data_IF_738723798977
#
_entry.id   IF_738723798977
#
_cell.length_a   1.000
_cell.length_b   1.000
_cell.length_c   1.000
_cell.angle_alpha   90.00
_cell.angle_beta   90.00
_cell.angle_gamma   90.00
#
_symmetry.space_group_name_H-M   'P 1'
#
loop_
_entity.id
_entity.type
_entity.pdbx_description
1 polymer ?
#
# COMPACT_ATOMS: atom_id res chain seq x y z
N UNK A 1 59.07 49.56 -0.19
CA UNK A 1 59.03 50.22 1.28
C UNK A 1 57.88 49.03 1.88
N UNK A 2 58.54 47.60 2.08
CA UNK A 2 58.97 47.93 3.88
C UNK A 2 58.00 48.81 4.50
N UNK A 3 57.31 47.94 6.10
CA UNK A 3 57.32 47.54 7.30
C UNK A 3 56.00 46.34 7.68
N UNK A 4 56.53 45.32 7.87
CA UNK A 4 57.43 44.47 8.95
C UNK A 4 56.95 45.41 10.28
N UNK A 5 55.95 44.82 11.17
CA UNK A 5 56.64 45.04 12.82
C UNK A 5 55.16 43.67 13.33
N UNK A 6 55.37 42.60 13.44
CA UNK A 6 56.09 41.82 15.05
C UNK A 6 54.99 42.33 16.23
N UNK A 7 55.10 40.93 16.30
CA UNK A 7 54.56 40.54 17.80
C UNK A 7 55.13 40.91 19.11
N UNK A 8 54.56 40.81 20.34
CA UNK A 8 54.44 39.30 21.03
C UNK A 8 53.40 39.37 22.49
N UNK A 9 53.13 38.49 23.18
CA UNK A 9 53.40 38.26 24.34
C UNK A 9 52.07 37.53 25.12
N UNK A 10 51.51 37.14 25.80
CA UNK A 10 52.12 36.10 26.59
C UNK A 10 51.52 34.99 27.32
N UNK A 11 51.81 33.87 27.38
CA UNK A 11 51.29 32.90 28.52
C UNK A 11 51.48 33.34 29.30
N UNK A 12 50.76 32.21 30.50
CA UNK A 12 51.07 32.10 32.12
C UNK A 12 49.13 32.21 32.13
N UNK A 13 48.62 31.38 33.03
CA UNK A 13 48.90 30.32 34.20
C UNK A 13 48.42 29.14 34.23
N UNK A 14 48.56 27.81 34.26
CA UNK A 14 48.01 26.90 34.78
C UNK A 14 48.23 26.51 36.42
N UNK A 15 47.58 25.98 36.53
CA UNK A 15 47.45 25.12 38.05
C UNK A 15 46.26 25.37 39.12
N UNK A 16 45.89 24.31 39.62
CA UNK A 16 45.56 23.89 40.70
C UNK A 16 43.94 24.62 41.12
N UNK A 17 43.34 23.27 40.75
CA UNK A 17 42.53 22.35 42.17
C UNK A 17 41.85 21.03 41.81
N UNK A 18 43.05 20.26 41.89
CA UNK A 18 42.78 18.70 42.49
C UNK A 18 42.71 19.12 44.24
N UNK A 19 41.86 18.03 45.03
CA UNK A 19 41.63 17.92 45.74
C UNK A 19 40.35 18.52 46.80
N UNK A 20 39.29 17.61 46.53
CA UNK A 20 38.88 17.32 47.82
C UNK A 20 38.13 15.80 47.74
N UNK A 21 39.23 14.93 47.69
CA UNK A 21 38.18 13.31 48.22
C UNK A 21 37.71 13.00 48.89
N UNK A 22 36.87 11.88 48.66
CA UNK A 22 36.71 10.79 49.50
C UNK A 22 35.75 11.26 50.67
N UNK A 23 34.95 9.69 50.73
CA UNK A 23 34.15 8.92 52.10
C UNK A 23 32.82 9.81 52.86
N UNK A 24 31.44 9.12 51.82
CA UNK A 24 30.80 8.65 53.04
C UNK A 24 30.00 7.37 52.70
N UNK A 25 30.63 6.23 52.79
CA UNK A 25 29.91 4.81 53.04
C UNK A 25 29.30 5.57 54.48
N UNK A 26 28.10 5.25 54.62
CA UNK A 26 27.24 5.36 55.80
C UNK A 26 26.07 4.24 55.66
N UNK A 27 25.73 3.12 55.77
CA UNK A 27 25.45 2.63 57.34
C UNK A 27 23.68 2.40 56.61
N UNK A 28 23.36 1.13 56.52
CA UNK A 28 22.07 0.91 56.74
C UNK A 28 22.22 0.60 58.24
N UNK A 29 21.04 1.56 59.35
CA UNK A 29 20.85 1.36 60.41
C UNK A 29 19.29 0.62 60.38
N UNK A 30 19.60 -0.62 60.76
CA UNK A 30 18.57 -1.97 61.24
C UNK A 30 18.30 -0.72 62.76
N UNK A 31 17.16 -0.66 62.08
CA UNK A 31 15.89 -0.26 63.46
C UNK A 31 15.06 -1.47 63.64
N UNK A 32 15.79 -1.93 65.11
CA UNK A 32 15.24 -2.61 65.97
C UNK A 32 13.98 -2.29 66.79
N UNK A 33 12.73 -2.69 66.11
CA UNK A 33 11.43 -2.41 66.79
C UNK A 33 11.37 -3.45 68.09
N UNK A 34 11.07 -3.74 69.54
CA UNK A 34 10.98 -4.41 70.34
C UNK A 34 9.49 -4.55 69.95
N UNK A 35 9.60 -6.08 70.33
CA UNK A 35 8.31 -6.84 71.51
C UNK A 35 6.76 -7.07 70.56
N UNK A 36 6.76 -7.79 69.46
CA UNK A 36 5.32 -8.56 69.54
C UNK A 36 5.60 -9.72 69.69
N UNK A 37 5.30 -10.72 70.44
CA UNK A 37 5.10 -12.12 70.66
C UNK A 37 3.93 -12.12 69.97
N UNK A 38 4.20 -13.27 69.02
CA UNK A 38 3.15 -13.98 68.63
C UNK A 38 2.26 -14.87 68.76
N UNK A 39 0.97 -14.81 68.88
CA UNK A 39 -0.50 -15.36 69.56
C UNK A 39 -0.30 -16.73 68.88
N UNK A 40 -0.66 -17.90 69.48
CA UNK A 40 -0.96 -19.20 68.92
C UNK A 40 -2.00 -19.04 67.86
N UNK A 41 -1.67 -18.88 66.24
CA UNK A 41 -2.98 -18.63 65.52
C UNK A 41 -4.06 -20.52 65.93
N UNK A 42 -5.01 -19.91 66.44
CA UNK A 42 -6.18 -20.91 66.64
C UNK A 42 -6.49 -21.30 64.63
N UNK A 43 -5.95 -22.72 64.77
CA UNK A 43 -6.22 -23.14 62.93
C UNK A 43 -7.78 -23.77 63.07
N UNK A 44 -8.15 -22.90 62.26
CA UNK A 44 -9.95 -23.20 62.12
C UNK A 44 -9.73 -23.82 61.25
N UNK A 45 -10.66 -25.06 61.61
CA UNK A 45 -10.95 -26.03 59.92
C UNK A 45 -11.74 -24.99 58.41
N UNK A 46 -11.13 -25.68 57.66
CA UNK A 46 -11.84 -24.66 56.44
C UNK A 46 -13.46 -25.13 55.99
N UNK A 47 -14.20 -23.87 56.11
CA UNK A 47 -15.07 -24.24 56.10
C UNK A 47 -15.74 -25.17 55.03
N UNK A 48 -17.22 -26.01 55.51
CA UNK A 48 -17.67 -27.05 54.53
C UNK A 48 -17.96 -26.38 53.46
N UNK A 49 -17.79 -26.35 52.20
CA UNK A 49 -18.38 -25.63 51.23
C UNK A 49 -19.82 -26.70 50.66
N UNK A 50 -20.81 -25.97 50.76
CA UNK A 50 -22.06 -27.31 50.63
C UNK A 50 -22.33 -27.71 49.27
N UNK A 51 -22.31 -28.93 48.67
CA UNK A 51 -22.37 -29.27 47.34
C UNK A 51 -22.86 -28.04 46.26
N UNK A 52 -22.39 -27.27 45.61
CA UNK A 52 -22.88 -26.53 44.37
C UNK A 52 -23.79 -27.21 43.64
N UNK A 53 -24.75 -26.38 42.95
CA UNK A 53 -25.76 -26.69 42.16
C UNK A 53 -24.72 -27.70 40.93
N UNK A 54 -25.32 -28.94 40.44
CA UNK A 54 -25.10 -29.40 39.01
C UNK A 54 -24.64 -28.61 37.88
N UNK A 55 -23.27 -28.91 37.01
CA UNK A 55 -22.74 -27.46 36.31
C UNK A 55 -24.20 -27.92 35.56
N UNK A 56 -24.49 -26.83 35.09
CA UNK A 56 -25.53 -26.29 33.93
C UNK A 56 -24.66 -27.22 32.56
N UNK A 57 -24.97 -27.64 31.61
CA UNK A 57 -24.56 -28.10 30.59
C UNK A 57 -24.65 -26.81 29.92
N UNK A 58 -23.37 -25.95 29.93
CA UNK A 58 -22.88 -25.26 28.51
C UNK A 58 -23.27 -25.93 27.06
N UNK A 59 -24.32 -25.50 26.74
CA UNK A 59 -24.89 -25.89 25.20
C UNK A 59 -23.62 -25.11 24.93
N UNK A 60 -22.64 -26.60 23.52
CA UNK A 60 -22.38 -25.25 23.04
C UNK A 60 -22.56 -24.15 22.20
N UNK A 61 -21.70 -23.28 21.44
CA UNK A 61 -22.51 -21.67 21.13
C UNK A 61 -23.10 -22.51 19.51
N UNK A 62 -24.52 -22.75 19.45
CA UNK A 62 -24.55 -23.26 18.00
C UNK A 62 -23.72 -22.10 17.31
N UNK A 63 -22.67 -22.55 15.86
CA UNK A 63 -22.32 -21.86 14.90
C UNK A 63 -23.61 -21.44 14.57
N UNK A 64 -23.31 -19.77 13.95
CA UNK A 64 -24.16 -19.43 13.58
C UNK A 64 -24.64 -19.79 11.93
N UNK A 65 -25.87 -19.91 12.03
CA UNK A 65 -26.86 -20.90 10.88
C UNK A 65 -25.70 -20.10 9.76
N UNK A 66 -25.45 -20.92 8.70
CA UNK A 66 -24.94 -20.37 7.73
C UNK A 66 -25.33 -19.26 7.21
N UNK A 67 -25.82 -18.52 6.53
CA UNK A 67 -26.43 -17.54 5.66
C UNK A 67 -26.91 -18.85 4.47
N UNK A 68 -27.82 -18.40 3.96
CA UNK A 68 -28.63 -19.32 2.94
C UNK A 68 -27.71 -18.77 1.93
N UNK A 69 -27.17 -19.35 0.84
CA UNK A 69 -26.80 -19.19 -0.41
C UNK A 69 -27.21 -18.05 -0.95
N UNK A 70 -26.91 -17.25 -1.35
CA UNK A 70 -27.01 -15.79 -2.29
C UNK A 70 -28.03 -16.25 -3.47
N UNK A 71 -29.53 -16.03 -3.51
CA UNK A 71 -30.13 -16.14 -4.31
C UNK A 71 -29.68 -16.00 -5.63
N UNK A 72 -29.73 -17.29 -6.08
CA UNK A 72 -29.63 -17.06 -7.88
C UNK A 72 -30.47 -16.31 -8.46
N UNK A 73 -30.04 -14.70 -9.64
CA UNK A 73 -30.60 -14.46 -9.76
C UNK A 73 -32.37 -14.71 -11.26
N UNK A 74 -32.64 -13.56 -11.30
CA UNK A 74 -34.04 -14.25 -12.03
C UNK A 74 -33.53 -14.91 -13.78
N UNK A 75 -32.53 -14.72 -13.81
CA UNK A 75 -32.07 -15.90 -15.37
C UNK A 75 -31.04 -16.66 -14.92
N UNK A 76 -30.92 -17.45 -13.49
CA UNK A 76 -30.27 -18.19 -13.34
C UNK A 76 -28.70 -18.17 -13.18
N UNK A 77 -28.53 -17.00 -13.74
CA UNK A 77 -27.38 -16.72 -13.69
C UNK A 77 -26.32 -15.81 -12.49
N UNK A 78 -25.20 -15.75 -12.68
CA UNK A 78 -24.83 -15.18 -11.28
C UNK A 78 -24.61 -14.31 -11.71
N UNK A 79 -25.33 -12.75 -11.12
CA UNK A 79 -24.96 -11.46 -10.92
C UNK A 79 -24.09 -11.09 -10.91
N UNK A 80 -23.12 -10.64 -11.26
CA UNK A 80 -21.88 -9.29 -10.99
C UNK A 80 -22.01 -8.18 -11.11
N UNK A 81 -22.23 -7.48 -9.70
CA UNK A 81 -22.22 -5.88 -10.23
C UNK A 81 -20.66 -5.03 -10.59
N UNK A 82 -20.91 -4.32 -11.52
CA UNK A 82 -19.84 -3.24 -12.11
C UNK A 82 -20.25 -2.04 -11.98
N UNK A 83 -19.23 -1.29 -10.85
CA UNK A 83 -19.54 0.28 -10.21
C UNK A 83 -18.57 1.00 -10.79
N UNK A 84 -18.84 2.21 -11.93
CA UNK A 84 -17.92 2.83 -12.41
C UNK A 84 -18.42 4.38 -12.39
N UNK A 85 -17.65 5.21 -12.53
CA UNK A 85 -17.58 6.92 -12.97
C UNK A 85 -18.11 6.66 -14.18
N UNK A 86 -18.86 6.59 -15.18
CA UNK A 86 -19.49 6.63 -16.33
C UNK A 86 -19.73 7.70 -17.40
N UNK A 87 -19.74 8.83 -16.33
CA UNK A 87 -19.99 10.41 -16.46
C UNK A 87 -19.16 10.91 -15.55
N UNK A 88 -19.65 12.43 -15.50
CA UNK A 88 -18.13 12.83 -14.41
C UNK A 88 -16.91 13.08 -15.07
N UNK A 89 -16.23 13.95 -14.57
CA UNK A 89 -14.61 13.94 -14.32
C UNK A 89 -13.85 12.97 -14.87
N UNK A 90 -14.35 11.80 -14.80
CA UNK A 90 -13.41 10.52 -14.66
C UNK A 90 -14.26 9.81 -15.91
N UNK A 91 -15.12 10.23 -16.22
CA UNK A 91 -15.82 8.81 -17.46
C UNK A 91 -15.39 8.67 -18.52
N UNK A 92 -14.25 9.44 -19.18
CA UNK A 92 -13.26 8.91 -19.85
C UNK A 92 -12.82 7.50 -19.49
N UNK A 93 -12.32 7.33 -17.84
CA UNK A 93 -11.74 6.30 -17.54
C UNK A 93 -12.63 5.45 -17.11
N UNK A 94 -13.83 5.55 -16.43
CA UNK A 94 -14.95 4.46 -16.01
C UNK A 94 -14.99 3.78 -17.29
N UNK A 95 -15.54 4.25 -18.58
CA UNK A 95 -15.95 4.11 -20.05
C UNK A 95 -14.61 2.92 -20.32
N UNK A 96 -13.08 3.06 -20.24
CA UNK A 96 -11.90 2.20 -20.68
C UNK A 96 -12.01 0.98 -19.34
N UNK A 97 -12.42 1.40 -17.87
CA UNK A 97 -12.16 0.25 -17.51
C UNK A 97 -13.42 -0.74 -17.56
N UNK A 98 -14.61 -0.30 -18.02
CA UNK A 98 -15.93 -1.15 -18.46
C UNK A 98 -15.46 -1.81 -19.92
N UNK A 99 -14.94 -1.42 -20.82
CA UNK A 99 -14.23 -2.13 -22.27
C UNK A 99 -13.83 -2.63 -22.12
N UNK A 100 -12.44 -2.74 -21.10
CA UNK A 100 -11.63 -3.53 -20.83
C UNK A 100 -12.59 -4.82 -20.03
N UNK A 101 -13.32 -5.07 -19.13
CA UNK A 101 -13.93 -5.53 -18.30
C UNK A 101 -14.86 -6.61 -19.25
N UNK A 102 -15.96 -5.82 -20.00
CA UNK A 102 -16.02 -6.59 -21.49
C UNK A 102 -15.40 -7.56 -21.99
N UNK A 103 -14.24 -7.07 -22.53
CA UNK A 103 -12.75 -8.18 -22.98
C UNK A 103 -13.16 -9.17 -22.13
N UNK A 104 -12.76 -9.01 -21.14
CA UNK A 104 -12.52 -10.45 -19.85
C UNK A 104 -14.07 -10.76 -20.10
N UNK A 105 -14.95 -11.15 -19.92
CA UNK A 105 -16.19 -11.51 -19.92
C UNK A 105 -16.03 -12.11 -21.30
N UNK A 106 -16.30 -11.65 -22.44
CA UNK A 106 -15.79 -12.32 -24.06
C UNK A 106 -14.91 -13.20 -23.61
N UNK A 107 -13.82 -12.80 -23.09
CA UNK A 107 -12.38 -14.07 -23.49
C UNK A 107 -13.05 -14.99 -22.64
N UNK A 108 -13.40 -14.65 -21.78
CA UNK A 108 -13.89 -15.76 -20.49
C UNK A 108 -14.90 -17.16 -21.01
N UNK A 109 -15.50 -16.27 -21.47
CA UNK A 109 -17.20 -17.04 -22.51
C UNK A 109 -17.95 -17.64 -21.43
N UNK A 110 -17.88 -17.00 -20.82
CA UNK A 110 -18.62 -17.53 -19.08
C UNK A 110 -19.95 -16.92 -19.72
N UNK A 111 -20.49 -17.93 -19.93
CA UNK A 111 -22.43 -17.63 -20.10
C UNK A 111 -23.46 -17.88 -18.49
N UNK A 112 -22.46 -18.09 -17.68
CA UNK A 112 -23.36 -17.86 -16.43
C UNK A 112 -23.05 -17.01 -15.48
N UNK A 113 -22.47 -15.90 -15.95
CA UNK A 113 -22.29 -14.58 -15.22
C UNK A 113 -22.76 -13.81 -16.33
N UNK A 114 -23.88 -12.86 -15.59
CA UNK A 114 -24.34 -12.00 -16.06
C UNK A 114 -23.74 -10.51 -15.20
N UNK A 115 -22.96 -9.44 -15.73
CA UNK A 115 -21.88 -8.59 -15.67
C UNK A 115 -23.30 -7.18 -15.80
N UNK A 116 -24.07 -6.71 -14.37
CA UNK A 116 -24.55 -5.70 -14.18
C UNK A 116 -24.10 -4.44 -13.77
N UNK A 117 -23.86 -3.73 -15.32
CA UNK A 117 -22.95 -2.02 -14.69
C UNK A 117 -23.93 -0.96 -14.07
N UNK A 118 -23.62 0.17 -13.64
CA UNK A 118 -23.96 1.44 -12.98
C UNK A 118 -23.13 2.33 -13.24
N UNK A 119 -23.50 3.53 -13.41
CA UNK A 119 -23.23 4.93 -13.19
C UNK A 119 -22.96 5.20 -11.96
N UNK A 120 -21.74 5.47 -11.34
CA UNK A 120 -21.87 6.21 -10.11
C UNK A 120 -21.61 7.25 -9.99
N UNK A 121 -21.70 7.89 -11.37
CA UNK A 121 -21.55 9.79 -11.88
C UNK A 121 -20.43 10.14 -10.79
N UNK A 122 -19.06 9.56 -10.21
CA UNK A 122 -18.04 10.18 -9.73
C UNK A 122 -18.63 9.89 -8.39
N UNK A 123 -19.28 10.19 -7.73
CA UNK A 123 -20.14 10.83 -6.63
C UNK A 123 -20.78 9.80 -5.45
N UNK A 124 -20.22 10.02 -3.63
CA UNK A 124 -21.07 9.18 -3.10
C UNK A 124 -22.23 8.92 -3.27
N UNK A 125 -23.23 9.73 -3.52
CA UNK A 125 -24.62 9.82 -3.64
C UNK A 125 -25.10 8.62 -4.89
N UNK A 126 -24.24 8.75 -5.65
CA UNK A 126 -24.59 8.01 -7.04
C UNK A 126 -23.88 6.54 -6.53
N UNK A 127 -23.08 6.61 -6.53
CA UNK A 127 -21.98 5.25 -5.87
C UNK A 127 -23.25 4.22 -4.65
N UNK A 128 -23.99 4.76 -3.97
CA UNK A 128 -25.04 4.64 -3.00
C UNK A 128 -26.24 4.20 -3.99
N UNK A 129 -26.67 5.22 -4.55
CA UNK A 129 -28.08 4.52 -5.40
C UNK A 129 -27.61 3.55 -6.50
N UNK A 130 -26.42 3.43 -7.19
CA UNK A 130 -26.06 2.43 -7.89
C UNK A 130 -25.79 0.96 -7.24
N UNK A 131 -24.97 1.20 -5.99
CA UNK A 131 -25.00 0.46 -4.55
C UNK A 131 -26.56 -0.64 -4.80
N UNK A 132 -27.44 -0.18 -3.93
CA UNK A 132 -28.54 0.27 -3.46
C UNK A 132 -29.50 -0.58 -5.13
N UNK A 133 -29.35 -0.39 -6.17
CA UNK A 133 -30.11 -0.88 -7.27
C UNK A 133 -29.47 -2.04 -7.90
N UNK A 134 -28.28 -2.62 -7.48
CA UNK A 134 -27.83 -3.95 -8.32
C UNK A 134 -28.08 -4.65 -6.91
N UNK A 135 -27.79 -4.26 -5.67
CA UNK A 135 -27.86 -5.23 -4.85
C UNK A 135 -29.57 -5.83 -4.84
N UNK A 136 -30.73 -4.97 -4.86
CA UNK A 136 -31.54 -5.56 -5.50
C UNK A 136 -32.14 -6.19 -6.59
N UNK A 137 -31.10 -6.30 -7.57
CA UNK A 137 -31.20 -7.14 -8.75
C UNK A 137 -30.55 -8.31 -8.19
N UNK A 138 -29.67 -8.89 -7.34
CA UNK A 138 -29.48 -10.07 -6.69
C UNK A 138 -28.48 -10.09 -7.30
N UNK A 139 -27.26 -8.79 -7.06
CA UNK A 139 -25.74 -9.10 -7.15
C UNK A 139 -24.81 -9.77 -6.46
N UNK A 140 -24.19 -10.96 -6.29
CA UNK A 140 -23.50 -11.16 -5.59
C UNK A 140 -22.11 -11.00 -5.11
N UNK A 141 -21.98 -10.05 -6.25
CA UNK A 141 -20.30 -9.33 -5.83
C UNK A 141 -20.51 -8.18 -6.38
N UNK A 142 -19.84 -7.15 -5.70
CA UNK A 142 -19.59 -5.33 -6.71
C UNK A 142 -18.21 -5.34 -6.68
N UNK A 143 -17.99 -5.04 -8.09
CA UNK A 143 -16.95 -4.45 -8.44
C UNK A 143 -16.38 -3.08 -8.69
N UNK A 144 -15.79 -2.36 -8.45
CA UNK A 144 -15.22 -1.26 -8.05
C UNK A 144 -16.58 -0.66 -6.48
N UNK A 145 -16.34 0.64 -6.08
CA UNK A 145 -15.82 1.64 -7.52
C UNK A 145 -14.84 1.89 -7.63
N UNK A 146 -14.11 3.33 -8.15
CA UNK A 146 -13.15 3.68 -8.60
C UNK A 146 -12.79 4.48 -7.30
N UNK A 147 -13.73 5.86 -7.42
CA UNK A 147 -12.92 6.59 -6.21
C UNK A 147 -13.41 6.34 -4.81
N UNK A 148 -12.20 6.69 -3.84
CA UNK A 148 -12.22 6.43 -2.27
C UNK A 148 -13.15 6.88 -1.91
N UNK A 149 -14.15 7.78 -1.96
CA UNK A 149 -15.32 8.44 -1.20
C UNK A 149 -16.42 7.78 -1.96
N UNK A 150 -16.95 7.03 -3.02
CA UNK A 150 -17.73 6.33 -3.09
C UNK A 150 -17.46 4.69 -2.58
N UNK A 151 -15.95 4.53 -2.76
CA UNK A 151 -15.96 3.45 -1.95
C UNK A 151 -16.61 3.60 -0.59
N UNK A 152 -16.21 5.00 0.91
CA UNK A 152 -16.64 4.79 1.70
C UNK A 152 -18.54 4.86 1.91
N UNK A 153 -19.16 5.46 0.34
CA UNK A 153 -20.13 5.22 0.63
C UNK A 153 -21.03 3.96 -0.41
N UNK A 154 -20.64 2.79 -0.64
CA UNK A 154 -20.84 1.77 -0.68
C UNK A 154 -20.67 0.78 0.38
N UNK A 155 -19.48 0.84 0.65
CA UNK A 155 -19.05 -0.21 1.82
C UNK A 155 -19.83 -0.38 2.90
N UNK A 156 -20.73 0.48 3.53
CA UNK A 156 -21.98 0.21 4.37
C UNK A 156 -22.92 -0.49 3.95
N UNK A 157 -23.44 -0.20 3.16
CA UNK A 157 -24.60 -1.22 1.77
C UNK A 157 -24.39 -2.29 1.70
N UNK A 158 -23.24 -2.47 1.20
CA UNK A 158 -22.66 -3.69 0.88
C UNK A 158 -22.49 -4.88 1.84
N UNK A 159 -22.22 -4.20 2.82
CA UNK A 159 -21.82 -4.65 4.55
C UNK A 159 -23.18 -5.24 4.87
N UNK A 160 -24.09 -4.57 4.84
CA UNK A 160 -25.68 -4.92 5.15
C UNK A 160 -26.57 -5.85 4.50
N UNK A 161 -26.02 -5.82 3.16
CA UNK A 161 -26.73 -6.98 2.33
C UNK A 161 -25.48 -8.46 2.37
N UNK A 162 -24.16 -8.17 2.72
CA UNK A 162 -23.40 -9.26 2.86
C UNK A 162 -22.95 -9.52 1.85
N UNK A 163 -22.56 -8.52 1.13
CA UNK A 163 -21.62 -8.58 -0.85
C UNK A 163 -20.95 -8.50 -0.30
N UNK A 164 -19.36 -8.70 -0.56
CA UNK A 164 -18.26 -8.38 -0.83
C UNK A 164 -18.16 -7.31 -2.04
N UNK A 165 -17.02 -6.70 -1.76
CA UNK A 165 -16.79 -5.56 -2.64
C UNK A 165 -15.39 -5.31 -2.90
N UNK A 166 -14.89 -5.61 -4.42
CA UNK A 166 -13.48 -5.84 -4.47
C UNK A 166 -13.37 -4.17 -5.41
N UNK A 167 -12.85 -3.00 -4.55
CA UNK A 167 -12.88 -2.07 -5.36
C UNK A 167 -11.52 -1.13 -5.99
N UNK A 168 -11.64 -0.12 -6.81
CA UNK A 168 -10.39 -0.02 -7.23
C UNK A 168 -9.39 0.91 -6.66
N UNK A 169 -9.66 1.58 -5.98
CA UNK A 169 -9.31 2.83 -4.77
C UNK A 169 -7.92 1.85 -4.05
N UNK A 170 -6.99 3.28 -4.45
CA UNK A 170 -5.73 2.93 -2.94
C UNK A 170 -5.66 3.53 -2.06
N UNK A 171 -6.87 3.99 -1.15
CA UNK A 171 -7.30 4.41 0.09
C UNK A 171 -7.07 3.27 1.33
N UNK A 172 -6.33 2.98 1.33
CA UNK A 172 -5.97 1.58 2.72
C UNK A 172 -6.76 1.58 3.86
N UNK A 173 -7.81 3.21 4.37
CA UNK A 173 -8.42 2.83 5.83
C UNK A 173 -9.57 2.07 5.29
N UNK A 174 -10.20 2.13 3.60
CA UNK A 174 -11.40 1.68 3.49
C UNK A 174 -11.25 -0.02 3.46
N UNK A 175 -10.27 -0.30 3.41
CA UNK A 175 -10.06 -2.08 3.30
C UNK A 175 -10.93 -2.94 4.62
N UNK A 176 -11.05 -3.83 4.13
CA UNK A 176 -11.63 -5.38 5.34
C UNK A 176 -13.07 -4.82 5.54
N UNK A 177 -13.52 -6.18 6.17
CA UNK A 177 -15.10 -6.46 6.86
C UNK A 177 -15.96 -6.27 5.33
N UNK A 178 -15.50 -7.53 4.73
CA UNK A 178 -15.87 -7.68 3.15
C UNK A 178 -15.64 -6.59 1.60
N UNK A 179 -14.79 -5.73 2.21
CA UNK A 179 -14.46 -4.95 0.97
C UNK A 179 -12.86 -5.18 1.09
N UNK A 180 -12.63 -5.10 -0.12
CA UNK A 180 -11.21 -5.63 -1.01
C UNK A 180 -10.56 -4.28 -1.64
N UNK A 181 -9.20 -4.10 -1.86
CA UNK A 181 -8.85 -3.31 -3.03
C UNK A 181 -7.94 -3.71 -3.59
N UNK A 182 -8.22 -3.46 -5.10
CA UNK A 182 -7.22 -4.25 -5.88
C UNK A 182 -6.89 -2.79 -7.07
N UNK A 183 -6.89 -2.07 -6.51
CA UNK A 183 -6.03 -0.64 -6.51
C UNK A 183 -4.01 -1.22 -6.69
N UNK A 184 -3.54 -0.31 -7.88
CA UNK A 184 -1.87 -0.01 -7.51
C UNK A 184 -1.85 0.59 -6.21
N UNK A 185 -1.80 -0.32 -4.89
CA UNK A 185 -1.14 0.29 -3.59
C UNK A 185 0.27 0.86 -3.60
N UNK A 186 0.27 2.05 -3.28
CA UNK A 186 1.99 2.65 -3.34
C UNK A 186 2.52 2.17 -2.39
N UNK A 187 1.57 1.36 -1.13
CA UNK A 187 2.67 0.87 -0.29
C UNK A 187 3.55 -0.34 -1.02
N UNK A 188 2.88 -1.12 -1.80
CA UNK A 188 3.35 -2.59 -1.96
C UNK A 188 4.50 -2.28 -3.19
N UNK A 189 4.65 -1.29 -3.89
CA UNK A 189 5.74 -0.62 -4.87
C UNK A 189 6.95 -0.17 -4.18
N UNK A 190 6.49 0.48 -2.78
CA UNK A 190 7.36 1.32 -2.53
C UNK A 190 8.33 -0.36 -1.54
N UNK A 191 7.30 -0.83 -0.64
CA UNK A 191 7.94 -2.39 -0.05
C UNK A 191 8.86 -2.87 -1.07
N UNK A 192 8.63 -3.19 -2.09
CA UNK A 192 9.06 -4.08 -3.32
C UNK A 192 10.56 -3.27 -3.80
N UNK A 193 10.32 -2.43 -4.07
CA UNK A 193 11.87 -1.31 -4.53
C UNK A 193 12.70 -1.44 -3.15
N UNK A 194 11.78 -0.67 -2.46
CA UNK A 194 13.03 -0.90 -1.32
C UNK A 194 13.87 -2.18 -0.77
N UNK A 195 13.00 -3.16 -0.73
CA UNK A 195 13.91 -4.31 -0.67
C UNK A 195 14.97 -4.96 -1.66
N UNK A 196 13.99 -4.45 -2.99
CA UNK A 196 15.60 -4.51 -3.46
C UNK A 196 16.48 -3.65 -3.94
N UNK A 197 16.56 -2.26 -3.33
CA UNK A 197 17.59 -1.29 -3.38
C UNK A 197 18.28 -1.75 -1.75
N UNK A 198 17.81 -2.52 -1.08
CA UNK A 198 18.68 -2.89 0.22
C UNK A 198 19.64 -4.44 -0.29
N UNK A 199 19.07 -5.23 -1.38
CA UNK A 199 19.30 -6.27 -1.37
C UNK A 199 20.78 -5.56 -2.22
N UNK A 200 20.83 -4.72 -3.21
CA UNK A 200 21.53 -4.26 -3.98
C UNK A 200 22.90 -3.71 -2.90
N UNK A 201 22.85 -3.44 -1.66
CA UNK A 201 23.45 -2.52 -0.73
C UNK A 201 23.25 -0.85 -0.45
N UNK A 202 22.14 -0.89 -1.10
CA UNK A 202 21.39 0.19 -0.44
C UNK A 202 21.02 0.31 1.14
N UNK A 203 21.48 1.29 1.64
CA UNK A 203 21.13 0.85 3.19
C UNK A 203 20.83 2.28 4.08
N UNK A 204 21.07 3.26 3.14
CA UNK A 204 20.47 4.52 4.23
C UNK A 204 19.36 5.55 2.73
N UNK A 205 18.46 5.97 3.38
CA UNK A 205 17.70 5.99 2.70
C UNK A 205 16.85 7.30 2.88
N UNK A 206 16.66 8.16 1.86
CA UNK A 206 16.33 9.66 2.14
C UNK A 206 14.86 9.46 0.98
N UNK A 207 14.24 10.81 1.43
CA UNK A 207 12.65 10.84 0.71
C UNK A 207 12.48 12.35 0.36
N UNK A 208 12.12 12.93 -0.71
CA UNK A 208 11.53 14.14 -1.72
C UNK A 208 10.61 14.33 -1.68
N UNK A 209 9.66 14.43 -1.12
CA UNK A 209 7.61 14.27 -1.24
C UNK A 209 7.04 15.59 -1.35
N UNK A 210 6.02 15.76 -2.00
CA UNK A 210 5.59 16.64 -2.69
C UNK A 210 4.36 17.15 -1.12
N UNK A 211 4.51 18.08 -0.48
CA UNK A 211 3.24 18.11 0.70
C UNK A 211 1.96 17.89 0.40
N UNK A 212 1.37 16.47 -0.04
CA UNK A 212 0.26 16.59 0.13
C UNK A 212 -0.28 14.86 0.14
N UNK A 213 -1.38 14.41 0.45
CA UNK A 213 -1.85 12.96 1.05
C UNK A 213 -0.63 12.33 0.38
N UNK A 214 -0.71 12.45 -1.35
CA UNK A 214 -0.03 11.27 -1.55
C UNK A 214 1.37 11.20 -1.26
N UNK A 215 1.95 12.63 -1.16
CA UNK A 215 3.81 12.01 -0.80
C UNK A 215 3.62 11.96 0.76
N UNK A 216 2.83 12.30 1.51
CA UNK A 216 2.41 11.81 2.89
C UNK A 216 2.28 9.70 3.65
N UNK A 217 1.80 9.35 2.50
CA UNK A 217 1.25 8.23 2.22
C UNK A 217 2.75 7.54 1.81
N UNK A 218 3.55 8.43 0.78
CA UNK A 218 4.78 7.42 0.23
C UNK A 218 5.98 7.88 1.13
N UNK A 219 5.68 8.63 2.09
CA UNK A 219 6.86 8.76 3.10
C UNK A 219 6.86 7.59 4.19
N UNK A 220 5.26 7.51 4.91
CA UNK A 220 5.37 6.86 5.88
C UNK A 220 5.49 5.24 4.81
N UNK A 221 5.13 4.58 3.84
CA UNK A 221 5.56 3.65 3.38
C UNK A 221 7.12 3.77 3.24
N UNK A 222 7.90 3.79 3.08
CA UNK A 222 9.24 4.04 2.45
C UNK A 222 9.85 4.06 4.50
N UNK A 223 9.13 4.94 5.23
CA UNK A 223 9.81 4.45 7.19
C UNK A 223 9.51 2.84 7.15
N UNK A 224 8.34 2.20 6.79
CA UNK A 224 7.85 1.45 7.45
C UNK A 224 8.71 0.04 6.34
N UNK A 225 8.81 0.33 4.86
CA UNK A 225 9.93 -0.51 4.20
C UNK A 225 11.23 -0.45 5.13
N UNK A 226 11.73 0.44 4.84
CA UNK A 226 13.04 1.02 5.31
C UNK A 226 13.35 0.17 6.82
N UNK A 227 12.22 0.32 7.54
CA UNK A 227 12.31 -0.24 9.00
C UNK A 227 12.43 -1.87 8.47
N UNK A 228 11.49 -2.42 7.99
CA UNK A 228 11.56 -3.68 7.86
C UNK A 228 12.83 -4.55 7.24
N UNK A 229 13.60 -4.11 6.16
CA UNK A 229 14.60 -4.18 6.27
C UNK A 229 16.18 -4.15 6.59
N UNK A 230 15.80 -3.48 8.11
CA UNK A 230 17.06 -3.15 9.06
C UNK A 230 17.42 -2.03 8.75
N UNK A 231 17.23 -1.14 7.55
CA UNK A 231 17.86 -0.20 6.71
C UNK A 231 17.40 0.96 7.71
N UNK A 232 18.17 2.32 7.02
CA UNK A 232 18.04 3.80 7.80
C UNK A 232 17.14 4.43 6.85
N UNK A 233 16.41 5.26 7.82
CA UNK A 233 15.84 6.13 6.77
C UNK A 233 16.37 7.99 7.48
N UNK A 234 17.39 8.12 6.58
CA UNK A 234 18.25 8.91 7.23
C UNK A 234 17.83 10.90 7.40
N UNK A 235 16.61 11.07 6.03
CA UNK A 235 16.08 12.21 5.87
C UNK A 235 14.49 12.34 5.11
N UNK A 236 13.51 12.75 5.79
CA UNK A 236 12.46 13.07 4.86
C UNK A 236 12.26 14.64 5.04
N UNK A 237 11.87 15.00 3.68
CA UNK A 237 11.47 16.60 3.25
C UNK A 237 10.16 16.66 2.35
N UNK A 238 9.19 17.54 2.84
CA UNK A 238 8.48 17.72 2.12
C UNK A 238 8.19 19.09 1.62
N UNK A 239 8.02 19.33 0.06
CA UNK A 239 7.81 20.69 -0.64
C UNK A 239 6.61 21.15 -1.04
N UNK A 240 6.27 22.45 -0.83
CA UNK A 240 5.14 22.83 -1.79
C UNK A 240 5.08 22.16 -3.04
N UNK A 241 4.31 21.55 -3.73
CA UNK A 241 4.44 21.17 -5.43
C UNK A 241 4.51 22.13 -6.28
N UNK A 242 4.48 23.31 -5.81
CA UNK A 242 4.67 24.46 -6.82
C UNK A 242 6.31 24.62 -7.32
N UNK A 243 6.16 25.25 -8.76
CA UNK A 243 7.74 24.92 -9.12
C UNK A 243 9.00 25.86 -8.19
N UNK A 244 8.75 27.16 -7.90
CA UNK A 244 9.33 27.64 -6.50
C UNK A 244 9.25 26.67 -5.47
N UNK A 245 8.46 25.92 -4.84
CA UNK A 245 8.38 24.85 -3.78
C UNK A 245 9.51 24.09 -4.32
N UNK A 246 9.90 23.51 -4.77
CA UNK A 246 10.68 22.36 -5.92
C UNK A 246 11.94 22.68 -5.39
N UNK A 247 12.19 23.81 -6.07
CA UNK A 247 13.68 23.84 -6.44
C UNK A 247 14.11 24.66 -5.02
N UNK A 248 13.58 25.48 -4.13
CA UNK A 248 13.62 25.94 -2.67
C UNK A 248 14.17 24.18 -1.82
N UNK A 249 13.40 23.33 -1.86
CA UNK A 249 13.42 22.49 -1.08
C UNK A 249 14.45 21.72 -1.52
N UNK A 250 14.48 21.44 -2.97
CA UNK A 250 15.74 20.61 -3.32
C UNK A 250 17.45 21.66 -2.90
N UNK A 251 17.00 22.66 -2.87
CA UNK A 251 18.36 23.46 -2.46
C UNK A 251 18.65 23.55 -1.22
N UNK A 252 17.66 23.31 -0.38
CA UNK A 252 17.75 22.89 1.60
C UNK A 252 17.93 21.47 1.39
N UNK A 253 17.94 20.54 0.85
CA UNK A 253 17.93 19.04 1.01
C UNK A 253 18.92 18.88 0.50
N UNK A 254 19.82 19.69 -0.55
CA UNK A 254 21.41 19.22 -0.86
C UNK A 254 22.31 19.83 0.02
N UNK A 255 21.50 21.09 0.67
CA UNK A 255 23.07 21.86 1.58
C UNK A 255 23.06 21.34 2.87
N UNK A 256 22.55 20.63 3.58
CA UNK A 256 22.58 19.34 4.63
C UNK A 256 23.32 18.35 4.45
N UNK A 257 24.18 18.14 3.40
CA UNK A 257 24.88 17.06 2.86
C UNK A 257 23.96 16.01 2.27
N UNK A 258 24.86 15.03 1.79
CA UNK A 258 24.26 13.50 1.00
C UNK A 258 25.09 12.45 2.40
N UNK A 259 24.53 12.46 3.11
CA UNK A 259 24.13 11.47 4.05
C UNK A 259 23.72 9.84 3.76
N UNK A 260 22.79 9.76 2.17
CA UNK A 260 22.07 8.31 1.84
C UNK A 260 22.49 8.36 0.77
N UNK A 261 22.33 6.87 0.26
CA UNK A 261 22.56 5.99 -0.52
C UNK A 261 21.47 5.68 -1.65
N UNK A 262 20.44 6.41 -1.27
CA UNK A 262 19.31 5.90 -2.42
C UNK A 262 17.97 7.11 -1.79
N UNK A 263 17.31 7.82 -2.59
CA UNK A 263 16.47 9.15 -3.10
C UNK A 263 14.95 8.83 -3.28
N UNK A 264 13.89 8.53 -2.59
CA UNK A 264 12.68 8.35 -2.96
C UNK A 264 12.06 10.00 -3.84
N UNK A 265 11.66 9.80 -4.71
CA UNK A 265 11.48 10.73 -5.62
C UNK A 265 9.65 10.39 -5.49
N UNK A 266 8.85 10.61 -5.17
CA UNK A 266 7.26 10.04 -5.32
C UNK A 266 6.17 11.00 -6.14
N UNK A 267 7.13 11.57 -6.92
CA UNK A 267 6.56 12.49 -8.28
C UNK A 267 6.09 11.51 -9.73
N UNK A 268 5.83 12.23 -10.32
CA UNK A 268 5.50 11.53 -11.98
C UNK A 268 4.99 12.60 -12.84
N UNK A 269 5.05 12.12 -14.67
CA UNK A 269 4.50 13.45 -15.27
C UNK A 269 5.80 13.90 -15.59
N UNK A 270 4.84 15.31 -15.60
CA UNK A 270 5.17 16.48 -15.86
C UNK A 270 6.46 17.13 -14.80
N UNK A 271 6.09 16.74 -13.58
CA UNK A 271 6.64 17.47 -12.31
C UNK A 271 8.10 16.70 -12.46
N UNK A 272 7.89 15.36 -12.45
CA UNK A 272 9.43 14.89 -12.36
C UNK A 272 10.12 15.45 -13.10
N UNK A 273 10.10 15.93 -14.37
CA UNK A 273 10.53 16.07 -15.31
C UNK A 273 11.38 17.66 -14.87
N UNK A 274 10.96 18.44 -13.92
CA UNK A 274 10.82 19.76 -13.39
C UNK A 274 11.98 19.60 -12.01
N UNK A 275 11.45 18.25 -11.52
CA UNK A 275 12.41 18.07 -10.33
C UNK A 275 13.77 17.86 -10.29
N UNK A 276 13.13 16.59 -11.32
CA UNK A 276 14.62 15.61 -11.36
C UNK A 276 16.43 16.38 -11.93
N UNK A 277 16.03 17.20 -13.00
CA UNK A 277 17.05 17.79 -13.61
C UNK A 277 17.98 18.87 -12.16
N UNK A 278 17.05 19.19 -11.18
CA UNK A 278 17.32 20.02 -10.58
C UNK A 278 18.51 18.83 -9.28
N UNK A 279 18.21 18.25 -8.85
CA UNK A 279 19.19 17.09 -8.37
C UNK A 279 20.39 17.25 -8.35
N UNK A 280 21.09 16.75 -9.79
CA UNK A 280 22.56 17.06 -10.26
C UNK A 280 23.06 18.64 -10.05
N UNK A 281 22.30 19.09 -10.77
CA UNK A 281 22.50 20.65 -10.30
C UNK A 281 23.34 20.86 -9.18
N UNK A 282 22.05 20.58 -7.85
CA UNK A 282 22.64 20.92 -6.65
C UNK A 282 23.93 19.98 -5.74
N UNK A 283 24.53 19.02 -6.69
CA UNK A 283 25.33 17.73 -6.58
C UNK A 283 24.85 16.84 -5.43
N UNK A 284 23.81 16.40 -6.28
CA UNK A 284 22.79 14.99 -5.92
C UNK A 284 22.79 14.28 -7.19
N UNK A 285 24.20 12.89 -7.14
CA UNK A 285 24.61 12.75 -8.04
C UNK A 285 23.83 11.47 -8.67
N UNK A 286 23.23 11.62 -9.14
CA UNK A 286 23.02 9.55 -9.52
C UNK A 286 23.50 8.69 -10.07
N UNK A 287 24.81 8.97 -9.98
CA UNK A 287 25.98 7.80 -10.13
C UNK A 287 26.05 7.25 -8.37
N UNK A 288 26.07 8.33 -7.49
CA UNK A 288 26.34 7.81 -6.23
C UNK A 288 24.75 7.53 -5.26
N UNK A 289 24.14 8.21 -5.66
CA UNK A 289 22.69 8.04 -4.87
C UNK A 289 22.13 7.82 -5.81
N UNK A 290 21.04 6.35 -5.43
CA UNK A 290 20.70 5.70 -6.51
C UNK A 290 18.87 6.35 -6.48
N UNK A 291 18.52 6.77 -7.06
CA UNK A 291 16.44 7.68 -7.58
C UNK A 291 15.64 7.07 -7.17
N UNK A 292 14.63 6.48 -6.98
CA UNK A 292 14.02 5.65 -6.00
C UNK A 292 12.60 5.80 -7.00
N UNK A 293 11.41 5.92 -7.56
CA UNK A 293 10.18 6.08 -8.09
C UNK A 293 9.02 4.92 -7.49
N UNK A 294 7.78 5.41 -7.49
CA UNK A 294 6.64 4.51 -7.40
C UNK A 294 6.30 4.39 -9.17
N UNK A 295 5.23 3.39 -9.09
CA UNK A 295 4.52 3.20 -9.80
C UNK A 295 4.11 4.34 -11.02
N UNK A 296 3.90 5.81 -10.33
CA UNK A 296 4.29 6.70 -11.18
C UNK A 296 5.17 6.81 -12.32
N UNK A 297 6.52 6.42 -12.53
CA UNK A 297 7.35 6.21 -13.60
C UNK A 297 6.90 5.29 -14.30
N UNK A 298 5.94 4.07 -13.89
CA UNK A 298 5.35 3.29 -14.99
C UNK A 298 4.87 4.07 -16.53
N UNK A 299 5.88 4.94 -16.68
CA UNK A 299 5.04 6.24 -17.79
C UNK A 299 6.11 5.86 -18.93
N UNK A 300 5.73 5.88 -20.53
CA UNK A 300 6.91 5.81 -21.50
C UNK A 300 7.57 7.12 -21.76
N UNK A 301 6.94 7.91 -21.32
CA UNK A 301 7.62 9.68 -21.66
C UNK A 301 9.41 9.66 -20.03
N UNK A 302 9.17 8.77 -18.99
CA UNK A 302 10.30 8.94 -17.69
C UNK A 302 11.31 8.64 -18.25
N UNK A 303 11.62 8.14 -19.36
CA UNK A 303 13.10 7.92 -19.99
C UNK A 303 13.25 9.14 -21.12
N UNK A 304 12.82 9.93 -21.02
CA UNK A 304 13.05 11.27 -21.91
C UNK A 304 13.81 11.93 -20.74
N UNK A 305 13.68 12.03 -19.39
CA UNK A 305 15.01 12.75 -18.43
C UNK A 305 15.93 12.39 -18.18
N UNK A 306 17.39 12.99 -18.60
CA UNK A 306 18.29 12.44 -18.55
C UNK A 306 18.63 11.73 -17.12
N UNK A 307 18.55 12.96 -15.94
CA UNK A 307 18.39 12.70 -14.54
C UNK A 307 18.00 11.78 -13.98
N UNK A 308 16.73 11.17 -14.26
CA UNK A 308 16.24 9.73 -14.03
C UNK A 308 16.92 8.27 -14.85
N UNK A 309 17.86 8.23 -15.78
CA UNK A 309 18.69 7.22 -16.40
C UNK A 309 19.33 6.48 -15.12
N UNK A 310 19.02 5.30 -15.17
CA UNK A 310 19.27 4.34 -14.19
C UNK A 310 18.55 4.41 -12.82
N UNK A 311 17.66 5.20 -12.75
CA UNK A 311 16.62 5.04 -11.87
C UNK A 311 15.65 4.14 -11.30
N UNK A 312 15.56 3.38 -10.48
CA UNK A 312 14.34 1.87 -10.19
C UNK A 312 13.47 2.53 -9.41
N UNK A 313 12.49 1.57 -9.83
CA UNK A 313 10.99 1.65 -9.12
C UNK A 313 10.18 0.36 -9.46
N UNK A 314 9.47 0.00 -8.56
CA UNK A 314 8.59 -1.29 -8.83
C UNK A 314 6.85 -0.89 -9.69
N UNK A 315 6.94 -1.70 -10.70
CA UNK A 315 5.72 -2.06 -11.39
C UNK A 315 4.98 -3.48 -11.59
N UNK A 316 4.19 -3.90 -12.14
CA UNK A 316 3.71 -5.24 -13.14
C UNK A 316 4.63 -4.78 -14.44
N UNK A 317 5.01 -5.86 -14.51
CA UNK A 317 5.91 -6.23 -15.53
C UNK A 317 5.20 -5.78 -17.25
N UNK A 318 5.53 -4.88 -17.49
CA UNK A 318 5.34 -4.53 -19.01
C UNK A 318 4.61 -5.33 -20.24
N UNK A 319 5.55 -6.37 -20.44
CA UNK A 319 5.35 -7.44 -21.55
C UNK A 319 4.24 -8.37 -21.11
N UNK A 320 3.10 -8.49 -19.53
CA UNK A 320 2.47 -9.28 -19.35
C UNK A 320 1.17 -8.60 -19.89
N UNK A 321 0.80 -7.27 -20.57
CA UNK A 321 -0.28 -6.27 -20.30
C UNK A 321 -0.43 -5.74 -21.86
N UNK A 322 1.19 -5.89 -22.28
CA UNK A 322 0.77 -5.90 -24.06
C UNK A 322 0.01 -6.40 -24.83
N UNK A 323 -0.45 -7.79 -24.88
CA UNK A 323 -1.26 -7.97 -25.70
C UNK A 323 -2.63 -7.92 -25.26
N UNK A 324 -2.97 -7.30 -24.24
CA UNK A 324 -4.36 -6.63 -23.76
C UNK A 324 -4.46 -5.30 -24.53
N UNK A 325 -3.06 -4.61 -24.08
CA UNK A 325 -3.19 -2.98 -24.68
C UNK A 325 -3.01 -3.16 -26.44
N UNK A 326 -2.34 -4.10 -27.07
CA UNK A 326 -2.56 -3.88 -28.54
C UNK A 326 -4.07 -4.41 -28.61
N UNK A 327 -4.44 -5.06 -28.49
CA UNK A 327 -6.08 -5.97 -28.64
C UNK A 327 -6.67 -4.64 -28.41
N UNK A 328 -6.77 -3.97 -27.13
CA UNK A 328 -7.61 -3.06 -27.13
C UNK A 328 -7.69 -1.65 -27.64
N UNK A 329 -6.25 -1.31 -28.32
CA UNK A 329 -6.33 0.03 -28.99
C UNK A 329 -6.70 -0.59 -30.43
N UNK A 330 -6.79 -1.68 -31.31
CA UNK A 330 -7.58 -2.50 -32.08
C UNK A 330 -8.90 -2.24 -32.50
N UNK A 331 -9.63 -2.38 -31.02
CA UNK A 331 -11.09 -2.60 -30.82
C UNK A 331 -11.69 -1.28 -30.96
N UNK A 332 -11.09 -0.39 -29.74
CA UNK A 332 -11.71 1.24 -28.77
C UNK A 332 -10.96 2.10 -29.97
N UNK A 333 -9.19 1.89 -30.63
CA UNK A 333 -8.98 2.72 -31.35
C UNK A 333 -8.13 3.79 -30.63
N UNK A 334 -7.98 3.79 -29.28
CA UNK A 334 -7.24 4.46 -28.74
C UNK A 334 -6.16 3.94 -27.72
N UNK A 335 -5.13 3.93 -27.20
CA UNK A 335 -4.77 2.78 -25.81
C UNK A 335 -5.18 2.97 -24.67
N UNK A 336 -5.46 1.99 -23.80
CA UNK A 336 -5.62 2.07 -22.78
C UNK A 336 -5.18 2.74 -21.56
N UNK A 337 -5.91 3.60 -20.98
CA UNK A 337 -5.51 4.46 -19.54
C UNK A 337 -4.86 2.84 -18.70
N UNK A 338 -3.74 3.25 -17.88
CA UNK A 338 -3.11 2.51 -16.86
C UNK A 338 -4.10 1.73 -16.52
N UNK A 339 -5.11 2.04 -15.47
CA UNK A 339 -6.30 1.47 -15.14
C UNK A 339 -7.42 0.72 -15.32
N UNK A 340 -7.17 0.76 -16.79
CA UNK A 340 -8.47 0.01 -17.58
C UNK A 340 -8.06 -1.81 -17.40
N UNK A 341 -6.95 -1.98 -17.02
CA UNK A 341 -6.63 -3.89 -16.50
C UNK A 341 -7.41 -3.66 -15.13
N UNK A 342 -7.40 -2.79 -14.63
CA UNK A 342 -8.46 -3.45 -13.62
C UNK A 342 -9.66 -3.56 -13.12
N UNK A 343 -10.32 -3.41 -14.61
CA UNK A 343 -11.45 -3.77 -15.04
C UNK A 343 -11.82 -4.99 -15.45
N UNK A 344 -10.47 -5.35 -16.40
CA UNK A 344 -10.01 -6.36 -16.95
C UNK A 344 -10.07 -7.66 -15.25
N UNK A 345 -9.50 -7.55 -15.15
CA UNK A 345 -8.79 -8.46 -14.06
C UNK A 345 -9.79 -8.89 -12.84
N UNK A 346 -10.56 -7.54 -12.99
CA UNK A 346 -11.39 -7.64 -11.66
C UNK A 346 -12.71 -9.00 -11.81
N UNK A 347 -13.18 -8.62 -13.50
CA UNK A 347 -14.27 -9.16 -14.19
C UNK A 347 -13.62 -10.79 -14.19
N UNK A 348 -12.44 -11.05 -14.56
CA UNK A 348 -11.85 -12.32 -14.73
C UNK A 348 -12.02 -12.88 -13.57
N UNK A 349 -11.68 -12.61 -12.13
CA UNK A 349 -11.44 -12.84 -10.78
C UNK A 349 -13.09 -13.36 -10.55
N UNK A 350 -14.00 -12.25 -10.77
CA UNK A 350 -15.16 -12.81 -10.55
C UNK A 350 -15.89 -14.01 -11.69
N UNK A 351 -15.32 -13.81 -12.52
CA UNK A 351 -15.79 -14.74 -13.50
C UNK A 351 -14.86 -16.54 -13.32
N UNK A 352 -13.80 -16.33 -12.72
CA UNK A 352 -13.33 -17.80 -12.41
C UNK A 352 -14.10 -18.27 -10.89
N UNK A 353 -14.34 -16.86 -10.23
CA UNK A 353 -15.17 -17.95 -8.86
C UNK A 353 -16.63 -18.04 -9.27
N UNK A 354 -17.14 -17.46 -10.31
CA UNK A 354 -18.80 -17.99 -10.47
C UNK A 354 -18.27 -19.43 -11.01
N UNK A 355 -17.52 -20.29 -11.40
CA UNK A 355 -17.50 -21.26 -11.86
C UNK A 355 -16.98 -22.33 -10.94
N UNK A 356 -17.18 -21.94 -9.98
CA UNK A 356 -16.69 -22.71 -8.19
C UNK A 356 -17.28 -24.55 -8.74
N UNK A 357 -16.74 -25.18 -8.23
CA UNK A 357 -17.20 -26.94 -8.24
C UNK A 357 -18.52 -26.76 -7.75
N UNK A 358 -19.12 -26.10 -7.01
CA UNK A 358 -20.23 -26.23 -6.25
C UNK A 358 -21.43 -24.90 -6.62
N UNK A 359 -20.73 -24.10 -7.85
CA UNK A 359 -21.58 -22.92 -8.31
C UNK A 359 -20.72 -22.04 -7.54
N UNK A 360 -20.99 -20.83 -7.69
CA UNK A 360 -20.41 -19.33 -7.66
C UNK A 360 -19.94 -19.21 -6.20
N UNK A 361 -18.39 -19.20 -5.65
CA UNK A 361 -18.16 -18.66 -4.51
C UNK A 361 -17.60 -17.23 -4.06
N UNK A 362 -17.91 -16.44 -3.47
CA UNK A 362 -17.11 -15.01 -3.71
C UNK A 362 -17.34 -14.87 -1.95
N UNK A 363 -16.93 -16.37 -1.29
CA UNK A 363 -16.86 -16.10 0.13
C UNK A 363 -15.34 -15.41 0.48
N UNK A 364 -14.76 -14.99 1.52
CA UNK A 364 -13.94 -14.20 2.11
C UNK A 364 -12.65 -15.45 1.86
N UNK A 365 -13.14 -17.07 2.24
CA UNK A 365 -11.98 -17.73 1.94
C UNK A 365 -11.87 -17.87 0.38
N UNK A 366 -12.57 -18.40 -1.12
CA UNK A 366 -12.41 -17.77 -1.80
C UNK A 366 -11.48 -17.13 -2.62
N UNK A 367 -12.30 -15.71 -2.19
CA UNK A 367 -11.75 -14.35 -2.51
C UNK A 367 -10.07 -14.07 -2.21
N UNK A 368 -9.93 -14.73 -0.69
CA UNK A 368 -8.59 -14.47 -0.09
C UNK A 368 -7.31 -15.46 -0.09
N UNK A 369 -7.74 -16.44 -1.64
CA UNK A 369 -7.38 -17.59 -1.80
C UNK A 369 -5.42 -17.32 -1.54
N UNK A 370 -4.41 -18.16 -0.82
CA UNK A 370 -3.38 -17.69 -0.54
C UNK A 370 -2.40 -17.78 -1.95
N UNK A 371 -3.10 -18.79 -3.11
CA UNK A 371 -2.34 -18.85 -3.91
C UNK A 371 -2.07 -17.81 -4.96
N UNK A 372 -3.59 -16.90 -5.17
CA UNK A 372 -3.98 -16.23 -5.69
C UNK A 372 -4.34 -16.29 -7.14
N UNK A 373 -4.34 -15.37 -8.00
CA UNK A 373 -4.97 -15.33 -8.87
C UNK A 373 -4.17 -14.62 -10.37
N UNK A 374 -4.08 -15.02 -11.31
CA UNK A 374 -3.45 -14.58 -12.74
C UNK A 374 -4.08 -13.17 -13.06
N UNK A 375 -3.61 -12.41 -13.31
CA UNK A 375 -4.41 -11.27 -14.14
C UNK A 375 -3.29 -10.68 -15.40
N UNK A 376 -3.33 -9.14 -15.68
CA UNK A 376 -2.80 -8.91 -16.90
C UNK A 376 -1.47 -8.53 -16.53
N UNK A 377 -1.82 -7.65 -14.88
CA UNK A 377 -0.68 -7.04 -14.25
C UNK A 377 -0.10 -8.45 -13.67
N UNK A 378 0.07 -9.69 -14.47
CA UNK A 378 0.66 -10.79 -13.88
C UNK A 378 -0.20 -11.21 -12.22
N UNK A 379 0.75 -11.89 -11.19
CA UNK A 379 0.28 -12.78 -10.47
C UNK A 379 -0.80 -11.77 -8.93
N UNK A 380 -1.21 -12.01 -8.54
CA UNK A 380 -1.99 -10.84 -7.08
C UNK A 380 -3.11 -11.78 -6.45
N UNK A 381 -3.18 -11.34 -4.65
CA UNK A 381 -3.74 -12.32 -3.93
C UNK A 381 -4.74 -10.95 -3.02
N UNK A 382 -5.74 -10.94 -3.07
CA UNK A 382 -6.47 -10.50 -1.61
C UNK A 382 -6.05 -11.15 -0.43
N UNK A 383 -5.61 -10.58 0.40
CA UNK A 383 -4.87 -10.76 2.00
C UNK A 383 -6.58 -10.84 3.05
N UNK A 384 -6.83 -11.60 4.05
CA UNK A 384 -8.06 -11.26 4.65
C UNK A 384 -7.94 -10.27 5.20
N UNK A 385 -6.94 -8.73 5.43
CA UNK A 385 -6.63 -7.49 5.64
C UNK A 385 -7.95 -6.57 4.54
N UNK A 386 -7.93 -7.36 3.56
CA UNK A 386 -8.79 -6.51 2.21
C UNK A 386 -7.83 -5.74 1.47
N UNK A 387 -6.83 -6.08 1.82
CA UNK A 387 -5.38 -5.45 0.98
C UNK A 387 -5.02 -6.05 -0.47
N UNK A 388 -5.16 -6.11 -1.42
CA UNK A 388 -4.19 -6.52 -2.31
C UNK A 388 -2.21 -7.02 -2.47
N UNK A 389 -1.98 -7.73 -2.71
CA UNK A 389 -0.67 -8.01 -3.04
C UNK A 389 -0.50 -8.00 -4.58
N UNK A 390 0.44 -7.71 -4.77
CA UNK A 390 1.10 -7.84 -6.60
C UNK A 390 2.22 -8.44 -6.70
N UNK A 391 2.46 -9.46 -7.65
CA UNK A 391 3.62 -9.90 -7.90
C UNK A 391 4.41 -8.52 -9.00
N UNK A 392 5.17 -7.77 -8.39
CA UNK A 392 5.95 -6.81 -9.18
C UNK A 392 7.15 -6.99 -9.26
N UNK A 393 7.43 -6.81 -10.72
CA UNK A 393 8.79 -6.35 -11.09
C UNK A 393 9.56 -5.34 -10.29
N UNK A 394 10.88 -4.93 -10.22
CA UNK A 394 11.89 -4.45 -10.21
C UNK A 394 12.48 -3.68 -11.88
N UNK A 395 12.13 -2.48 -11.99
CA UNK A 395 12.08 -1.77 -13.63
C UNK A 395 13.36 -0.53 -13.32
N UNK A 396 14.15 -0.54 -14.85
CA UNK A 396 15.35 0.44 -14.31
C UNK A 396 14.70 1.27 -15.67
N UNK A 397 14.86 2.66 -15.06
CA UNK A 397 14.61 3.77 -16.31
C UNK A 397 15.70 3.94 -17.03
N UNK A 398 15.84 3.70 -18.99
CA UNK A 398 16.37 4.21 -18.79
C UNK A 398 15.82 4.78 -20.72
N UNK A 399 16.49 4.94 -21.40
CA UNK A 399 16.20 6.05 -22.63
C UNK A 399 16.05 4.80 -23.75
N UNK A 400 14.48 5.72 -24.11
CA UNK A 400 14.09 4.33 -24.97
C UNK A 400 13.20 3.62 -24.55
N UNK A 401 12.81 3.27 -23.27
CA UNK A 401 12.22 1.93 -22.90
C UNK A 401 12.71 1.41 -21.05
N UNK A 402 11.74 1.28 -20.46
CA UNK A 402 12.38 0.82 -18.86
C UNK A 402 12.77 -0.84 -18.82
N UNK A 403 13.76 -1.13 -18.71
CA UNK A 403 14.20 -2.72 -18.16
C UNK A 403 13.84 -2.95 -17.00
N UNK A 404 13.54 -4.23 -17.56
CA UNK A 404 13.29 -5.73 -16.11
C UNK A 404 14.43 -5.69 -15.66
N UNK A 405 14.73 -5.17 -14.56
CA UNK A 405 16.18 -5.93 -13.46
C UNK A 405 16.25 -6.79 -12.77
N UNK A 406 14.53 -6.73 -11.64
CA UNK A 406 14.39 -7.99 -11.14
C UNK A 406 12.53 -8.47 -11.59
N UNK A 407 13.09 -9.95 -11.64
CA UNK A 407 11.48 -10.21 -12.49
C UNK A 407 10.52 -9.87 -11.39
N UNK A 408 8.95 -9.70 -12.04
CA UNK A 408 7.93 -10.24 -11.07
C UNK A 408 7.92 -11.98 -10.19
N UNK A 409 7.65 -12.16 -8.72
CA UNK A 409 7.18 -13.41 -8.35
C UNK A 409 6.38 -14.42 -9.29
N UNK A 410 6.94 -15.48 -9.89
CA UNK A 410 5.60 -16.61 -10.36
C UNK A 410 4.58 -16.92 -9.33
N UNK A 411 4.44 -16.94 -8.12
CA UNK A 411 3.94 -17.68 -7.04
C UNK A 411 3.90 -16.87 -6.18
N UNK A 412 3.13 -16.48 -4.92
CA UNK A 412 3.05 -15.95 -3.45
C UNK A 412 3.56 -17.04 -2.54
N UNK A 413 4.36 -18.70 -3.23
CA UNK A 413 4.86 -19.51 -2.22
C UNK A 413 6.40 -19.12 -1.80
N UNK A 414 6.73 -18.78 -0.67
CA UNK A 414 8.50 -18.03 -0.12
C UNK A 414 8.54 -16.49 -0.35
N UNK A 415 7.73 -15.81 -0.69
CA UNK A 415 7.71 -14.46 -0.71
C UNK A 415 7.91 -14.31 1.15
N UNK A 416 9.55 -13.80 1.04
CA UNK A 416 9.63 -13.64 2.95
C UNK A 416 9.19 -12.09 2.98
N UNK A 417 8.64 -11.70 2.71
CA UNK A 417 8.28 -10.48 2.88
C UNK A 417 7.41 -9.88 4.73
#
# INVERSE_FOLDING_TARGET
MSFCLRRPYARIAAAAWLLVSALTLASCSYIKVPGITPSPQVVRPPPTIPPGPPPTVVQPPTLPETAPPPAIGATGKVTVALLLPLSGPSGQLGQAMLDAAEMALYDLANDQLELVTRDTKGTPDGASAAAQQVLSQGAQIILGPLLANEVGAVKPIAQAAHVPVVAFSTDTTLAGQGTYLMGFLPSEEVARVTSYAHLQGRNRFAVLAPSTPYGQVIADAVKDAVAANGATLSRVEFYDPGVNGMAAAVKRFAGEGVDYDALFLPEGGSRIKVLAPQLPYFKIDPDQVKFLGTGLWDDPTIGTEPSLDGGWYAAPAPSARAPFEQRFAQLYRHPPPRLATLGYDATALAAVLARGPQGADFSAQALTNPNGFSGLDGIFRLRPSGLVQRGLAVLQVQRGGNTIIDPPPQTFQNLGF
#
